data_IF_252596674811
#
_entry.id   IF_252596674811
#
_cell.length_a   1.000
_cell.length_b   1.000
_cell.length_c   1.000
_cell.angle_alpha   90.00
_cell.angle_beta   90.00
_cell.angle_gamma   90.00
#
_symmetry.space_group_name_H-M   'P 1'
#
loop_
_entity.id
_entity.type
_entity.pdbx_description
1 polymer ?
#
# COMPACT_ATOMS: atom_id res chain seq x y z
N UNK A 1 -3.26 -25.85 2.24
CA UNK A 1 -2.72 -24.82 1.47
C UNK A 1 -3.36 -23.97 0.56
N UNK A 2 -4.74 -24.23 0.14
CA UNK A 2 -5.65 -23.63 -0.55
C UNK A 2 -6.02 -22.50 0.29
N UNK A 3 -6.71 -23.26 1.66
CA UNK A 3 -7.43 -22.14 2.56
C UNK A 3 -6.45 -21.11 3.37
N UNK A 4 -4.91 -21.24 3.23
CA UNK A 4 -3.86 -20.41 3.59
C UNK A 4 -4.10 -19.33 2.39
N UNK A 5 -4.22 -19.29 0.88
CA UNK A 5 -4.24 -18.56 -0.24
C UNK A 5 -5.32 -17.94 -0.13
N UNK A 6 -6.68 -18.69 0.40
CA UNK A 6 -7.97 -17.90 0.29
C UNK A 6 -7.95 -16.51 1.21
N UNK A 7 -7.22 -16.94 2.75
CA UNK A 7 -6.61 -16.13 4.00
C UNK A 7 -6.52 -15.15 3.98
N UNK A 8 -4.99 -15.66 2.64
CA UNK A 8 -4.15 -14.35 2.03
C UNK A 8 -4.97 -13.50 1.34
N UNK A 9 -5.76 -13.93 0.04
CA UNK A 9 -6.54 -12.84 -0.65
C UNK A 9 -7.60 -11.95 0.59
N UNK A 10 -8.31 -12.79 1.23
CA UNK A 10 -9.16 -12.04 1.93
C UNK A 10 -8.91 -10.72 2.67
N UNK A 11 -7.30 -11.22 3.52
CA UNK A 11 -6.62 -10.76 4.25
C UNK A 11 -6.36 -8.78 3.55
N UNK A 12 -5.90 -9.46 2.19
CA UNK A 12 -5.22 -8.21 0.78
C UNK A 12 -6.53 -7.53 0.34
N UNK A 13 -7.52 -8.43 0.24
CA UNK A 13 -8.74 -7.53 -0.19
C UNK A 13 -9.49 -6.71 0.74
N UNK A 14 -9.30 -6.69 2.37
CA UNK A 14 -9.70 -5.92 2.99
C UNK A 14 -9.02 -4.84 3.32
N UNK A 15 -7.77 -5.17 3.29
CA UNK A 15 -6.81 -4.12 2.98
C UNK A 15 -6.97 -2.78 1.74
N UNK A 16 -7.16 -3.55 0.70
CA UNK A 16 -7.47 -2.41 -0.78
C UNK A 16 -9.36 -2.08 -0.10
N UNK A 17 -10.00 -2.28 0.53
CA UNK A 17 -11.57 -2.04 0.55
C UNK A 17 -10.99 -0.72 1.79
N UNK A 18 -10.15 -1.05 2.93
CA UNK A 18 -9.38 -0.16 3.69
C UNK A 18 -8.29 0.92 2.67
N UNK A 19 -7.74 0.82 2.04
CA UNK A 19 -7.27 1.46 1.49
C UNK A 19 -8.08 2.82 0.26
N UNK A 20 -9.21 2.47 -0.24
CA UNK A 20 -10.14 3.27 -0.84
C UNK A 20 -11.19 4.12 0.14
N UNK A 21 -10.87 3.65 1.27
CA UNK A 21 -11.78 4.61 2.53
C UNK A 21 -10.58 5.40 2.80
N UNK A 22 -9.39 5.03 3.17
CA UNK A 22 -8.22 6.01 3.61
C UNK A 22 -8.00 7.15 2.28
N UNK A 23 -7.29 6.64 1.04
CA UNK A 23 -6.86 7.53 0.16
C UNK A 23 -7.40 8.61 0.12
N UNK A 24 -9.30 9.02 0.10
CA UNK A 24 -10.21 10.02 -0.37
C UNK A 24 -9.57 10.58 0.94
N UNK A 25 -9.79 10.63 2.18
CA UNK A 25 -9.34 11.53 3.15
C UNK A 25 -7.98 12.10 2.93
N UNK A 26 -6.47 11.26 2.81
CA UNK A 26 -5.74 11.60 2.64
C UNK A 26 -5.82 12.46 1.23
N UNK A 27 -6.10 12.32 0.85
CA UNK A 27 -6.57 13.61 -0.96
C UNK A 27 -7.37 14.82 -0.11
N UNK A 28 -8.10 14.81 0.50
CA UNK A 28 -8.40 15.88 0.54
C UNK A 28 -8.04 16.76 2.28
N UNK A 29 -7.43 16.57 3.47
CA UNK A 29 -6.61 16.77 3.96
C UNK A 29 -4.97 16.97 3.78
N UNK A 30 -4.35 16.47 2.82
CA UNK A 30 -3.08 16.49 2.61
C UNK A 30 -2.93 17.18 1.11
N UNK A 31 -3.77 16.40 0.21
CA UNK A 31 -3.74 17.16 -1.33
C UNK A 31 -4.64 18.43 -1.38
N UNK A 32 -5.61 18.61 -0.79
CA UNK A 32 -6.71 20.02 -0.70
C UNK A 32 -7.27 19.48 -2.13
N UNK A 33 -7.80 18.35 -2.25
CA UNK A 33 -8.47 18.34 -3.50
C UNK A 33 -10.09 17.37 -3.06
N UNK A 34 -11.10 17.30 -4.14
CA UNK A 34 -12.43 16.68 -3.69
C UNK A 34 -12.14 15.49 -3.31
N UNK A 35 -12.94 14.67 -1.95
CA UNK A 35 -12.92 13.69 -1.51
C UNK A 35 -13.52 12.56 -2.48
N UNK A 36 -14.09 12.59 -3.20
CA UNK A 36 -15.01 11.78 -4.08
C UNK A 36 -13.84 11.83 -5.13
N UNK A 37 -13.37 10.29 -5.54
CA UNK A 37 -12.34 9.79 -6.81
C UNK A 37 -13.24 8.80 -7.18
N UNK A 38 -13.63 8.47 -9.07
CA UNK A 38 -13.61 7.42 -9.36
C UNK A 38 -12.26 6.88 -9.47
N UNK A 39 -12.57 5.50 -9.21
CA UNK A 39 -11.21 4.58 -9.33
C UNK A 39 -10.61 4.76 -10.87
N UNK A 40 -8.95 5.19 -10.48
CA UNK A 40 -8.66 5.23 -12.25
C UNK A 40 -7.50 4.40 -12.11
N UNK A 41 -6.67 5.10 -13.16
CA UNK A 41 -5.66 3.92 -13.59
C UNK A 41 -4.27 4.37 -12.17
N UNK A 42 -4.85 5.42 -11.60
CA UNK A 42 -3.60 5.67 -10.17
C UNK A 42 -3.87 5.18 -9.36
N UNK A 43 -5.13 4.87 -8.91
CA UNK A 43 -5.69 3.76 -7.78
C UNK A 43 -5.23 2.27 -8.47
N UNK A 44 -5.67 1.97 -9.43
CA UNK A 44 -4.99 0.91 -10.31
C UNK A 44 -3.02 0.12 -9.58
N UNK A 45 -2.53 1.58 -9.85
CA UNK A 45 -1.21 1.64 -9.67
C UNK A 45 -1.13 1.24 -8.31
N UNK A 46 -1.82 2.23 -7.64
CA UNK A 46 -1.91 1.96 -5.99
C UNK A 46 -2.00 0.50 -5.27
N UNK A 47 -2.79 -0.58 -5.99
CA UNK A 47 -3.05 -2.15 -5.72
C UNK A 47 -1.96 -2.29 -6.49
N UNK A 48 -1.66 -2.35 -7.49
CA UNK A 48 -0.66 -3.52 -7.94
C UNK A 48 0.99 -3.39 -7.17
N UNK A 49 0.82 -1.58 -6.72
CA UNK A 49 2.45 -1.26 -5.39
C UNK A 49 2.28 -2.49 -4.45
N UNK A 50 1.00 -2.04 -3.85
CA UNK A 50 0.76 -3.15 -2.46
C UNK A 50 0.88 -4.67 -2.52
N UNK A 51 0.68 -5.00 -3.36
CA UNK A 51 0.42 -6.56 -3.97
C UNK A 51 1.80 -6.54 -4.26
N UNK A 52 2.83 -5.86 -4.73
CA UNK A 52 3.96 -6.69 -5.08
C UNK A 52 4.89 -6.16 -3.57
N UNK A 53 4.61 -5.32 -2.74
CA UNK A 53 5.07 -5.21 -1.82
C UNK A 53 4.49 -6.50 -0.57
N UNK A 54 3.16 -6.28 -0.98
CA UNK A 54 2.38 -7.78 0.02
C UNK A 54 3.21 -9.16 -0.26
N UNK A 55 2.74 -9.50 -1.88
CA UNK A 55 3.72 -11.00 -1.82
C UNK A 55 5.28 -11.19 -1.53
N UNK A 56 5.78 -9.89 -1.80
CA UNK A 56 7.00 -9.60 -1.51
C UNK A 56 7.17 -10.21 0.27
N UNK A 57 6.97 -9.15 1.33
CA UNK A 57 7.06 -9.72 2.52
C UNK A 57 6.62 -10.68 2.79
N UNK A 58 5.34 -11.60 2.46
CA UNK A 58 4.92 -12.71 2.70
C UNK A 58 6.14 -14.17 2.34
N UNK A 59 6.41 -13.47 1.09
CA UNK A 59 8.32 -14.91 0.66
C UNK A 59 8.82 -14.47 1.62
N UNK A 60 8.84 -13.62 2.53
CA UNK A 60 10.69 -13.44 3.25
C UNK A 60 11.39 -12.41 2.35
N UNK A 61 10.80 -11.52 1.74
CA UNK A 61 11.82 -10.66 0.84
C UNK A 61 11.74 -8.98 1.53
N UNK A 62 12.11 -8.91 2.45
CA UNK A 62 12.09 -7.37 3.29
C UNK A 62 12.88 -6.42 2.63
N UNK A 63 14.06 -6.85 1.70
CA UNK A 63 14.21 -6.04 0.40
C UNK A 63 13.58 -5.44 -0.35
N UNK A 64 12.17 -5.95 -0.75
CA UNK A 64 10.99 -5.26 -1.42
C UNK A 64 10.61 -3.64 -0.60
N UNK A 65 10.94 -3.52 0.20
CA UNK A 65 10.71 -2.26 0.62
C UNK A 65 11.43 -1.11 0.62
N UNK A 66 12.76 -1.73 0.91
CA UNK A 66 13.91 -1.09 -0.03
C UNK A 66 13.67 -0.49 -1.41
N UNK A 67 13.71 -1.56 -2.23
CA UNK A 67 13.28 -1.94 -3.92
C UNK A 67 11.85 -0.93 -3.92
N UNK A 68 10.82 -1.06 -2.89
CA UNK A 68 9.75 0.19 -3.69
C UNK A 68 10.50 1.51 -3.35
N UNK A 69 10.93 1.90 -1.93
CA UNK A 69 11.56 3.09 -1.79
C UNK A 69 12.22 3.94 -3.15
N UNK A 70 12.86 3.38 -3.16
CA UNK A 70 13.92 3.53 -4.34
C UNK A 70 12.87 3.62 -5.62
N UNK A 71 12.18 3.32 -6.05
CA UNK A 71 11.84 3.10 -7.15
C UNK A 71 10.53 4.44 -7.34
N UNK A 72 9.78 4.52 -5.93
CA UNK A 72 8.87 6.20 -5.79
C UNK A 72 10.21 7.17 -5.74
N UNK A 73 10.91 7.11 -5.55
CA UNK A 73 12.43 8.25 -5.18
C UNK A 73 12.79 8.63 -6.49
N UNK A 74 13.14 7.63 -7.23
CA UNK A 74 13.72 7.53 -8.70
C UNK A 74 12.63 7.83 -9.98
N UNK A 75 11.39 7.80 -9.73
CA UNK A 75 10.76 8.33 -10.74
C UNK A 75 10.22 9.81 -10.26
N UNK A 76 10.66 10.28 -9.02
CA UNK A 76 10.03 11.66 -8.70
C UNK A 76 11.32 12.39 -8.76
N UNK A 77 12.54 12.06 -9.31
CA UNK A 77 13.79 13.25 -8.97
C UNK A 77 13.57 13.93 -10.17
N UNK A 78 12.72 13.80 -11.13
CA UNK A 78 12.60 14.64 -12.73
C UNK A 78 11.67 16.26 -11.68
N UNK A 79 10.59 16.07 -10.64
CA UNK A 79 9.84 16.70 -10.33
C UNK A 79 9.72 17.78 -8.83
N UNK A 80 11.20 17.77 -8.65
CA UNK A 80 11.08 18.33 -7.13
C UNK A 80 10.90 19.96 -7.13
N UNK A 81 10.55 20.33 -8.39
CA UNK A 81 10.67 21.79 -8.18
C UNK A 81 9.31 22.23 -8.28
N UNK A 82 8.47 21.13 -8.47
CA UNK A 82 7.14 21.80 -8.97
C UNK A 82 5.81 22.72 -7.49
N UNK A 83 5.90 21.94 -6.45
CA UNK A 83 5.11 22.68 -5.59
C UNK A 83 5.15 21.70 -3.89
N UNK A 84 5.39 22.26 -2.95
CA UNK A 84 5.91 21.64 -1.51
C UNK A 84 4.57 20.52 -1.49
N UNK A 85 3.57 21.15 -1.60
CA UNK A 85 1.74 20.74 -0.67
C UNK A 85 2.01 19.21 -1.32
N UNK A 86 2.18 19.32 -3.24
CA UNK A 86 2.56 18.17 -3.99
C UNK A 86 3.41 17.09 -3.15
N UNK A 87 4.51 17.44 -2.54
CA UNK A 87 5.21 16.70 -2.24
C UNK A 87 5.27 15.92 -0.90
N UNK A 88 4.20 17.08 0.02
CA UNK A 88 3.44 16.48 1.01
C UNK A 88 2.59 15.40 0.97
N UNK A 89 1.75 16.12 0.50
CA UNK A 89 0.95 14.61 -0.15
C UNK A 89 1.05 13.38 -1.05
N UNK A 90 2.53 13.39 -1.56
CA UNK A 90 3.20 12.05 -2.08
C UNK A 90 3.82 11.17 -1.34
N UNK A 91 4.48 11.89 -0.16
CA UNK A 91 5.08 11.57 1.10
C UNK A 91 3.88 10.82 2.05
N UNK A 92 3.15 11.77 2.23
CA UNK A 92 2.06 10.92 3.37
C UNK A 92 1.65 9.58 2.41
N UNK A 93 0.50 9.77 1.27
CA UNK A 93 0.21 8.87 0.30
C UNK A 93 1.18 7.62 0.42
N UNK A 94 2.14 7.31 0.14
CA UNK A 94 3.77 6.34 0.02
C UNK A 94 3.57 5.87 1.32
N UNK A 95 3.45 6.51 2.16
CA UNK A 95 3.88 5.72 3.38
C UNK A 95 2.67 4.91 4.28
N UNK A 96 1.32 5.82 3.48
CA UNK A 96 0.32 4.86 3.77
C UNK A 96 0.01 3.90 3.33
N UNK A 97 0.40 4.01 1.68
CA UNK A 97 0.32 2.50 1.37
C UNK A 97 1.03 1.76 1.74
N UNK A 98 2.51 1.85 2.03
CA UNK A 98 3.39 0.96 2.98
C UNK A 98 3.07 0.25 4.21
N UNK A 99 2.43 0.94 4.87
CA UNK A 99 1.87 0.85 6.71
C UNK A 99 0.60 -0.23 5.99
N UNK A 100 -0.30 -0.26 4.90
CA UNK A 100 -1.47 -0.89 4.73
C UNK A 100 -0.98 -1.93 4.46
N UNK A 101 -0.12 -2.37 3.28
CA UNK A 101 0.41 -3.26 3.01
C UNK A 101 1.49 -4.32 3.84
N UNK A 102 2.28 -3.44 5.05
CA UNK A 102 2.99 -4.23 6.15
C UNK A 102 1.89 -4.87 7.06
N UNK A 103 0.81 -4.55 7.04
CA UNK A 103 -0.48 -4.26 8.62
C UNK A 103 -1.23 -5.54 7.99
N UNK A 104 -1.69 -5.57 6.39
CA UNK A 104 -2.20 -7.02 5.81
C UNK A 104 -1.16 -8.36 6.29
N UNK A 105 0.37 -8.05 5.87
CA UNK A 105 0.97 -9.00 5.70
C UNK A 105 1.48 -9.59 7.10
N UNK A 106 1.50 -8.70 8.20
CA UNK A 106 1.40 -8.63 9.71
C UNK A 106 0.28 -9.61 10.21
N UNK A 107 -0.85 -9.27 9.70
CA UNK A 107 -1.97 -9.48 9.89
C UNK A 107 -2.05 -10.99 9.68
N UNK A 108 -1.61 -11.70 8.26
CA UNK A 108 -2.17 -12.78 8.16
C UNK A 108 -0.76 -13.70 8.83
N UNK A 109 0.50 -12.97 8.88
CA UNK A 109 1.32 -13.80 9.73
C UNK A 109 1.08 -14.15 10.94
N UNK A 110 0.29 -13.14 11.98
CA UNK A 110 -0.23 -13.50 13.28
C UNK A 110 -1.40 -14.58 13.04
N UNK A 111 -2.14 -14.22 12.10
CA UNK A 111 -3.38 -15.23 11.52
C UNK A 111 -3.23 -16.68 11.75
N UNK A 112 -1.84 -16.71 10.57
CA UNK A 112 -1.33 -18.47 10.07
C UNK A 112 -0.72 -19.08 11.63
N UNK A 113 0.22 -17.96 12.57
CA UNK A 113 0.29 -18.59 13.67
C UNK A 113 -0.20 -18.62 14.65
N UNK A 114 -1.33 -18.11 14.87
CA UNK A 114 -2.68 -18.64 15.69
C UNK A 114 -3.46 -20.05 15.60
N UNK A 115 -3.35 -19.97 14.57
CA UNK A 115 -4.34 -21.32 13.80
C UNK A 115 -3.69 -22.36 13.14
N UNK A 116 -2.38 -22.20 13.08
CA UNK A 116 -1.39 -23.71 12.52
C UNK A 116 0.05 -23.04 13.15
N UNK A 117 -0.05 -24.21 14.18
CA UNK A 117 0.80 -24.57 15.06
C UNK A 117 1.85 -25.32 14.51
N UNK A 118 3.33 -24.68 13.96
CA UNK A 118 4.77 -25.28 13.55
C UNK A 118 4.71 -25.93 14.93
#
# INVERSE_FOLDING_TARGET
MLDHLLYSCGIFIAGEVIALLIFPLVRKYVGGAALLKVPDIETFKGVLERLVIYVGLLSGYEIILVMFGALKLGTRLHDEGKNPVSNNYFLVGNLTSVLIAITAAVALFYFAKNNYSF
#
